data_IF_444269320985
#
_entry.id   IF_444269320985
#
_cell.length_a   1.000
_cell.length_b   1.000
_cell.length_c   1.000
_cell.angle_alpha   90.00
_cell.angle_beta   90.00
_cell.angle_gamma   90.00
#
_symmetry.space_group_name_H-M   'P 1'
#
loop_
_entity.id
_entity.type
_entity.pdbx_description
1 polymer ?
#
# COMPACT_ATOMS: atom_id res chain seq x y z
N UNK A 1 23.71 16.33 27.76
CA UNK A 1 23.57 17.24 28.85
C UNK A 1 21.72 16.50 28.85
N UNK A 2 21.06 16.11 29.81
CA UNK A 2 19.74 15.44 30.39
C UNK A 2 19.41 17.12 30.41
N UNK A 3 18.17 17.62 29.59
CA UNK A 3 17.30 18.73 29.61
C UNK A 3 15.84 18.09 30.15
N UNK A 4 14.89 18.08 31.46
CA UNK A 4 13.68 17.31 31.64
C UNK A 4 12.75 18.33 31.60
N UNK A 5 11.95 18.57 30.82
CA UNK A 5 10.74 19.53 30.80
C UNK A 5 9.86 18.45 30.86
N UNK A 6 8.78 18.87 32.45
CA UNK A 6 7.50 18.50 32.94
C UNK A 6 6.47 18.86 31.94
N UNK A 7 6.20 18.37 31.38
CA UNK A 7 4.65 18.51 31.09
C UNK A 7 4.75 20.00 29.64
N UNK A 8 5.92 19.97 29.14
CA UNK A 8 5.92 21.82 28.67
C UNK A 8 6.72 21.64 27.23
N UNK A 9 6.29 22.22 26.41
CA UNK A 9 6.44 22.56 24.81
C UNK A 9 8.03 22.88 25.08
N UNK A 10 9.00 22.01 24.50
CA UNK A 10 10.38 21.96 23.62
C UNK A 10 9.99 22.48 22.28
N UNK A 11 10.76 23.97 22.48
CA UNK A 11 11.39 23.69 20.67
C UNK A 11 12.90 23.49 20.31
N UNK A 12 13.04 23.07 19.26
CA UNK A 12 14.45 22.60 19.02
C UNK A 12 14.99 23.38 17.29
N UNK A 13 15.44 23.89 17.11
CA UNK A 13 16.17 24.67 15.95
C UNK A 13 17.31 23.85 15.55
N UNK A 14 17.56 23.74 14.23
CA UNK A 14 18.87 23.35 13.32
C UNK A 14 19.86 23.83 14.25
N UNK A 15 19.86 25.17 14.64
CA UNK A 15 20.95 25.70 14.92
C UNK A 15 21.47 25.33 16.26
N UNK A 16 20.74 24.54 17.30
CA UNK A 16 20.88 23.87 18.53
C UNK A 16 21.94 23.25 18.55
N UNK A 17 22.45 23.79 19.84
CA UNK A 17 24.01 23.22 20.35
C UNK A 17 24.27 21.91 20.46
N UNK A 18 23.32 21.49 20.93
CA UNK A 18 22.81 19.41 21.19
C UNK A 18 23.22 18.86 19.53
N UNK A 19 22.91 19.42 18.63
CA UNK A 19 23.48 18.62 17.30
C UNK A 19 24.70 19.28 16.57
N UNK A 20 25.76 19.81 17.80
CA UNK A 20 27.47 19.54 18.01
C UNK A 20 27.89 18.09 17.75
N UNK A 21 27.16 17.16 18.53
CA UNK A 21 27.38 15.91 19.12
C UNK A 21 26.19 15.15 18.13
N UNK A 22 26.17 15.07 16.61
CA UNK A 22 25.47 14.57 15.61
C UNK A 22 24.03 14.63 15.86
N UNK A 23 23.24 14.40 16.58
CA UNK A 23 22.24 13.89 16.88
C UNK A 23 21.23 14.28 18.17
N UNK A 24 19.80 14.84 18.16
CA UNK A 24 19.41 14.90 19.17
C UNK A 24 18.79 14.06 19.85
N UNK A 25 18.28 13.33 20.71
CA UNK A 25 17.45 12.03 21.10
C UNK A 25 16.38 12.91 22.25
N UNK A 26 15.27 12.62 21.44
CA UNK A 26 14.15 12.97 22.67
C UNK A 26 13.51 11.57 23.31
N UNK A 27 12.59 11.45 24.32
CA UNK A 27 12.17 10.59 24.66
C UNK A 27 11.09 10.77 25.75
N UNK A 28 10.14 10.54 26.11
CA UNK A 28 8.77 10.71 26.78
C UNK A 28 9.16 10.14 28.06
N UNK A 29 9.33 10.96 29.14
CA UNK A 29 8.91 10.26 30.25
C UNK A 29 8.02 8.77 30.66
N UNK A 30 8.27 8.04 31.28
CA UNK A 30 7.21 6.42 31.61
C UNK A 30 6.50 6.65 30.67
N UNK A 31 7.00 6.15 29.25
CA UNK A 31 6.65 5.95 28.06
C UNK A 31 5.20 6.43 27.40
N UNK A 32 5.44 7.67 27.53
CA UNK A 32 4.20 8.28 27.19
C UNK A 32 4.14 8.63 25.36
N UNK A 33 3.61 9.41 25.17
CA UNK A 33 3.60 9.51 23.72
C UNK A 33 4.44 11.56 23.17
N UNK A 34 5.03 11.06 22.41
CA UNK A 34 5.64 12.98 22.15
C UNK A 34 5.07 13.49 20.76
N UNK A 35 4.60 14.42 20.86
CA UNK A 35 3.58 15.23 19.97
C UNK A 35 4.73 16.63 19.22
N UNK A 36 4.62 16.11 17.58
CA UNK A 36 5.35 16.84 16.99
C UNK A 36 5.04 18.17 16.04
N UNK A 37 4.17 18.82 17.05
CA UNK A 37 3.76 20.30 17.21
C UNK A 37 4.09 21.03 15.36
N UNK A 38 4.96 21.14 15.01
CA UNK A 38 5.50 21.91 13.53
C UNK A 38 4.93 20.98 12.33
N UNK A 39 4.65 19.39 12.82
CA UNK A 39 4.18 18.87 11.71
C UNK A 39 2.67 18.78 11.66
N UNK A 40 1.86 18.86 10.57
CA UNK A 40 0.16 18.98 10.30
C UNK A 40 0.19 17.80 9.21
N UNK A 41 -0.77 16.75 9.87
CA UNK A 41 -1.10 15.70 8.93
C UNK A 41 -2.42 15.42 8.61
N UNK A 42 -3.16 14.62 8.00
CA UNK A 42 -4.55 14.99 7.67
C UNK A 42 -5.33 14.29 9.47
N UNK A 43 -4.60 13.83 10.07
CA UNK A 43 -5.34 13.60 11.27
C UNK A 43 -4.76 14.47 12.70
N UNK A 44 -4.42 15.55 12.18
CA UNK A 44 -3.78 16.48 13.02
C UNK A 44 -2.19 16.64 13.07
N UNK A 45 -1.62 16.85 14.45
CA UNK A 45 -0.01 16.76 14.41
C UNK A 45 0.32 15.17 15.20
N UNK A 46 1.06 14.76 14.32
CA UNK A 46 1.46 13.57 14.42
C UNK A 46 2.03 12.85 16.13
N UNK A 47 1.86 12.51 16.68
CA UNK A 47 2.06 11.67 17.81
C UNK A 47 3.03 10.31 17.67
N UNK A 48 3.97 10.17 18.66
CA UNK A 48 5.12 9.28 18.66
C UNK A 48 5.83 8.14 20.00
N UNK A 49 4.88 7.49 19.68
CA UNK A 49 5.74 6.51 20.97
C UNK A 49 7.42 6.14 20.93
N UNK A 50 8.24 5.78 21.92
CA UNK A 50 9.35 5.40 21.70
C UNK A 50 10.61 6.67 21.82
N UNK A 51 11.51 6.43 20.83
CA UNK A 51 12.14 7.80 20.70
C UNK A 51 12.61 8.32 19.80
N UNK A 52 12.76 9.69 19.59
CA UNK A 52 12.67 10.88 18.17
C UNK A 52 14.41 10.68 18.23
N UNK A 53 15.04 10.67 17.21
CA UNK A 53 16.36 11.18 17.07
C UNK A 53 16.06 11.96 15.57
N UNK A 54 16.75 13.09 16.18
CA UNK A 54 16.87 14.28 15.15
C UNK A 54 18.15 14.62 15.04
N UNK A 55 18.09 14.86 13.57
CA UNK A 55 19.45 15.10 12.88
C UNK A 55 19.13 16.97 11.98
N UNK A 56 20.38 17.24 12.18
CA UNK A 56 20.14 19.22 11.47
C UNK A 56 20.10 18.35 10.01
N UNK A 57 19.50 18.99 9.28
CA UNK A 57 20.41 19.40 7.68
C UNK A 57 20.23 20.57 7.23
N UNK A 58 21.09 20.84 6.15
CA UNK A 58 20.92 22.17 5.20
C UNK A 58 19.32 22.46 4.89
N UNK A 59 18.40 21.65 4.81
CA UNK A 59 17.19 21.46 4.71
C UNK A 59 16.36 21.82 5.60
N UNK A 60 16.69 21.18 6.64
CA UNK A 60 16.08 21.26 8.26
C UNK A 60 16.44 20.18 9.01
N UNK A 61 15.13 19.57 9.58
CA UNK A 61 15.63 18.87 10.80
C UNK A 61 15.14 17.10 10.40
N UNK A 62 15.56 16.45 9.90
CA UNK A 62 14.81 14.95 9.93
C UNK A 62 14.79 14.16 11.37
N UNK A 63 13.49 13.83 11.17
CA UNK A 63 13.22 13.42 12.45
C UNK A 63 12.85 11.71 12.21
N UNK A 64 13.95 10.55 13.15
CA UNK A 64 13.82 9.28 13.18
C UNK A 64 12.94 8.45 14.28
N UNK A 65 12.20 7.82 14.40
CA UNK A 65 11.35 7.32 15.03
C UNK A 65 12.14 5.34 15.53
N UNK A 66 12.18 5.80 17.04
CA UNK A 66 13.00 4.24 17.12
C UNK A 66 11.69 3.63 17.81
N UNK A 67 11.24 2.69 17.72
CA UNK A 67 10.71 1.55 18.57
C UNK A 67 10.55 0.37 18.18
N UNK A 68 9.82 -0.52 19.03
CA UNK A 68 9.42 -2.22 19.36
C UNK A 68 8.37 -1.94 17.75
N UNK A 69 8.86 -2.87 17.13
CA UNK A 69 8.03 -3.74 16.32
C UNK A 69 6.06 -3.83 16.37
N UNK A 70 6.35 -4.31 17.82
CA UNK A 70 4.49 -4.43 17.95
C UNK A 70 3.95 -2.90 18.33
N UNK A 71 4.59 -1.96 19.09
CA UNK A 71 4.44 -0.45 18.61
C UNK A 71 3.99 0.10 18.15
N UNK A 72 4.74 -0.03 16.60
CA UNK A 72 5.04 0.26 15.01
C UNK A 72 3.79 -0.43 14.61
N UNK A 73 3.12 -1.73 14.91
CA UNK A 73 2.32 -2.03 14.26
C UNK A 73 1.04 -1.51 14.81
N UNK A 74 0.66 -1.44 15.99
CA UNK A 74 -0.66 -0.48 16.69
C UNK A 74 -0.58 0.64 15.90
N UNK A 75 -0.19 1.23 15.32
CA UNK A 75 -0.88 2.23 14.47
C UNK A 75 -0.24 2.41 12.76
N UNK A 76 0.60 1.33 12.48
CA UNK A 76 0.14 0.57 11.00
C UNK A 76 -1.07 0.06 10.70
N UNK A 77 -1.31 -0.77 11.75
CA UNK A 77 -2.60 -1.36 11.17
C UNK A 77 -3.83 -0.58 10.74
N UNK A 78 -4.33 0.05 11.91
CA UNK A 78 -5.02 1.23 11.78
C UNK A 78 -5.14 2.15 10.62
N UNK A 79 -3.62 2.31 9.82
CA UNK A 79 -3.57 3.16 9.45
C UNK A 79 -3.94 2.48 7.57
N UNK A 80 -3.29 1.60 7.49
CA UNK A 80 -3.89 0.41 6.77
C UNK A 80 -5.38 -0.34 6.24
N UNK A 81 -5.92 -0.52 7.68
CA UNK A 81 -7.17 -1.43 7.58
C UNK A 81 -8.21 -0.45 8.36
N UNK A 82 -9.40 -0.14 8.13
CA UNK A 82 -10.34 0.38 8.60
C UNK A 82 -10.12 -0.59 10.53
N UNK A 83 -10.12 0.28 11.05
CA UNK A 83 -10.43 -0.59 12.93
C UNK A 83 -11.96 -1.22 13.13
N UNK A 84 -12.48 -1.11 12.00
CA UNK A 84 -14.12 -1.59 12.32
C UNK A 84 -14.51 -2.69 11.25
N UNK A 85 -12.86 -3.54 10.49
CA UNK A 85 -13.28 -4.43 10.43
C UNK A 85 -13.44 -5.74 10.95
N UNK A 86 -13.59 -6.78 10.82
CA UNK A 86 -14.07 -8.19 11.56
C UNK A 86 -12.34 -8.17 12.09
N UNK A 87 -12.49 -9.16 13.14
CA UNK A 87 -11.17 -8.75 14.52
C UNK A 87 -10.28 -10.05 13.38
N UNK A 88 -11.07 -10.93 12.93
CA UNK A 88 -9.93 -11.82 12.23
C UNK A 88 -9.64 -10.83 11.24
N UNK A 89 -9.74 -10.45 10.56
CA UNK A 89 -9.57 -9.57 9.16
C UNK A 89 -8.22 -8.67 9.68
N UNK A 90 -8.49 -8.02 10.93
CA UNK A 90 -7.46 -7.10 11.89
C UNK A 90 -6.15 -8.19 12.28
N UNK A 91 -6.10 -9.32 12.73
CA UNK A 91 -5.33 -10.41 12.92
C UNK A 91 -4.30 -10.75 11.51
N UNK A 92 -5.14 -10.74 10.44
CA UNK A 92 -4.42 -11.47 9.29
C UNK A 92 -3.61 -10.02 9.20
N UNK A 93 -4.33 -9.03 8.54
CA UNK A 93 -3.79 -7.57 8.54
C UNK A 93 -2.07 -7.99 9.65
N UNK A 94 -2.42 -7.80 10.47
CA UNK A 94 -1.49 -7.25 11.85
C UNK A 94 -0.15 -8.27 11.46
N UNK A 95 -0.95 -9.81 11.23
CA UNK A 95 0.81 -10.75 11.06
C UNK A 95 1.15 -10.29 9.26
N UNK A 96 0.47 -9.70 8.49
CA UNK A 96 0.78 -9.03 7.15
C UNK A 96 2.06 -8.31 7.68
N UNK A 97 1.24 -7.51 7.96
CA UNK A 97 2.42 -5.25 8.40
C UNK A 97 3.38 -6.30 9.03
N UNK A 98 3.60 -7.25 10.02
CA UNK A 98 4.74 -7.70 11.25
C UNK A 98 5.89 -8.00 9.83
N UNK A 99 5.29 -9.27 8.74
CA UNK A 99 6.16 -9.87 7.87
C UNK A 99 7.04 -8.71 7.27
N UNK A 100 6.09 -7.71 6.76
CA UNK A 100 6.62 -6.57 5.59
C UNK A 100 7.80 -5.92 6.65
N UNK A 101 7.41 -5.51 7.81
CA UNK A 101 8.07 -4.81 8.91
C UNK A 101 9.93 -6.00 9.01
N UNK A 102 9.56 -6.94 9.60
CA UNK A 102 10.64 -7.85 9.75
C UNK A 102 11.69 -7.92 8.87
N UNK A 103 10.98 -7.97 7.24
CA UNK A 103 11.78 -7.60 6.14
C UNK A 103 12.24 -6.45 5.80
N UNK A 104 11.98 -5.51 5.97
CA UNK A 104 12.61 -4.26 5.97
C UNK A 104 13.34 -3.75 7.03
N UNK A 105 13.44 -4.92 8.02
CA UNK A 105 14.15 -4.21 9.29
C UNK A 105 15.88 -5.52 9.13
N UNK A 106 15.85 -6.08 7.78
CA UNK A 106 17.13 -6.54 7.36
C UNK A 106 18.08 -5.96 7.43
N UNK A 107 17.93 -4.66 6.66
CA UNK A 107 18.70 -3.47 5.89
C UNK A 107 18.13 -2.38 6.03
N UNK A 108 19.31 -1.02 6.23
CA UNK A 108 18.72 0.37 6.24
C UNK A 108 18.53 0.91 5.12
N UNK A 109 17.29 1.15 4.91
CA UNK A 109 17.23 2.30 3.61
C UNK A 109 17.41 3.18 3.36
N UNK A 110 17.57 3.78 4.60
CA UNK A 110 18.26 5.35 4.57
C UNK A 110 19.55 5.03 5.73
N UNK A 111 21.42 4.97 5.35
CA UNK A 111 22.30 4.38 6.11
C UNK A 111 22.57 5.50 6.98
N UNK A 112 22.77 6.40 6.42
CA UNK A 112 22.87 7.58 7.15
C UNK A 112 22.25 8.35 8.60
N UNK A 113 21.05 7.63 8.39
CA UNK A 113 20.37 7.93 10.06
C UNK A 113 19.93 6.65 10.63
N UNK A 114 20.22 5.51 9.43
CA UNK A 114 20.01 4.09 10.70
C UNK A 114 18.47 3.65 10.53
N UNK A 115 18.38 4.08 9.71
CA UNK A 115 16.61 4.24 9.75
C UNK A 115 15.91 3.34 8.04
N UNK A 116 15.41 2.24 8.70
CA UNK A 116 14.67 1.09 7.71
C UNK A 116 13.89 1.49 6.87
N UNK A 117 12.98 2.53 7.23
CA UNK A 117 11.66 2.58 6.23
C UNK A 117 11.61 4.67 6.67
N UNK A 118 10.66 4.84 5.63
CA UNK A 118 10.47 6.31 5.81
C UNK A 118 8.76 5.67 6.20
N UNK A 119 7.83 7.26 6.43
CA UNK A 119 6.73 6.63 6.52
C UNK A 119 5.48 6.53 5.80
N UNK A 120 5.69 6.68 4.48
CA UNK A 120 5.15 7.31 3.35
C UNK A 120 4.36 5.67 2.83
N UNK A 121 4.02 5.77 1.11
CA UNK A 121 2.74 4.78 0.83
C UNK A 121 4.54 3.74 -0.27
N UNK A 122 5.60 4.34 0.41
CA UNK A 122 6.65 4.23 -0.61
C UNK A 122 7.02 2.16 0.50
N UNK A 123 6.53 2.36 1.69
CA UNK A 123 6.49 1.53 2.73
C UNK A 123 4.77 0.95 3.09
N UNK A 124 5.07 1.25 4.35
CA UNK A 124 3.74 0.56 5.08
C UNK A 124 3.25 2.01 5.63
N UNK A 125 1.81 2.37 5.39
CA UNK A 125 1.34 3.83 5.63
C UNK A 125 1.38 3.83 7.15
N UNK A 126 2.26 4.92 7.75
CA UNK A 126 2.21 5.16 9.18
C UNK A 126 1.35 6.64 9.23
N UNK A 127 0.23 6.64 9.61
CA UNK A 127 -0.07 8.20 9.54
C UNK A 127 -0.03 8.92 10.66
N UNK A 128 0.40 7.97 11.97
CA UNK A 128 0.36 8.55 13.21
C UNK A 128 -0.75 8.90 13.70
N UNK A 129 -1.88 8.33 13.24
CA UNK A 129 -3.12 8.66 14.16
C UNK A 129 -3.33 7.63 15.46
N UNK A 130 -4.28 8.07 16.34
CA UNK A 130 -4.81 7.41 17.06
C UNK A 130 -4.44 5.98 17.34
N UNK A 131 -4.25 5.26 18.36
CA UNK A 131 -4.53 3.66 18.18
C UNK A 131 -5.61 3.59 18.32
N UNK A 132 -6.17 2.13 17.70
CA UNK A 132 -7.33 1.68 17.87
C UNK A 132 -7.72 0.88 18.69
N UNK A 133 -8.22 0.70 19.68
CA UNK A 133 -8.48 -0.44 20.33
C UNK A 133 -8.89 -1.94 20.18
N UNK A 134 -9.63 -2.22 18.84
CA UNK A 134 -9.64 -3.45 17.83
C UNK A 134 -8.19 -4.05 17.11
N UNK A 135 -7.83 -2.76 16.89
CA UNK A 135 -6.50 -3.21 15.93
C UNK A 135 -5.49 -3.37 17.05
N UNK A 136 -5.91 -2.42 18.01
CA UNK A 136 -4.19 -3.14 18.92
C UNK A 136 -4.31 -4.20 19.37
N UNK A 137 -5.75 -4.71 19.94
CA UNK A 137 -6.02 -6.00 20.15
C UNK A 137 -5.59 -7.15 19.30
N UNK A 138 -6.04 -6.74 18.07
CA UNK A 138 -5.48 -8.18 16.87
C UNK A 138 -4.08 -8.23 17.07
N UNK A 139 -3.15 -6.64 16.98
CA UNK A 139 -1.87 -7.37 16.99
C UNK A 139 -1.45 -7.49 18.01
N UNK A 140 -1.60 -7.12 19.52
CA UNK A 140 -1.30 -8.45 20.70
C UNK A 140 -1.74 -9.79 20.67
N UNK A 141 -2.96 -10.12 19.79
CA UNK A 141 -3.25 -11.69 20.22
C UNK A 141 -2.27 -12.36 18.90
N UNK A 142 -2.21 -11.55 17.67
CA UNK A 142 -1.09 -12.07 16.98
C UNK A 142 1.16 -11.49 17.17
N UNK A 143 0.69 -11.08 18.67
CA UNK A 143 2.05 -10.87 18.82
C UNK A 143 3.26 -12.03 18.26
N UNK A 144 4.16 -11.53 17.58
CA UNK A 144 5.25 -11.89 17.40
C UNK A 144 5.06 -13.22 16.35
N UNK A 145 3.80 -13.26 15.55
CA UNK A 145 3.63 -14.45 14.72
C UNK A 145 3.93 -14.03 13.09
N UNK A 146 4.34 -14.29 12.61
CA UNK A 146 5.35 -14.36 11.26
C UNK A 146 4.60 -15.42 10.11
N UNK A 147 4.84 -14.84 9.10
CA UNK A 147 4.54 -15.97 7.73
C UNK A 147 5.36 -16.13 7.32
N UNK A 148 6.25 -17.64 7.39
CA UNK A 148 7.43 -18.72 6.71
C UNK A 148 7.00 -19.33 5.44
N UNK A 149 7.91 -18.88 4.57
CA UNK A 149 7.88 -19.87 3.21
C UNK A 149 9.33 -20.83 3.19
N UNK A 150 9.37 -22.28 3.16
CA UNK A 150 10.62 -22.54 3.11
C UNK A 150 11.66 -22.68 4.61
N UNK A 151 10.43 -22.15 5.16
CA UNK A 151 11.66 -21.78 6.49
C UNK A 151 12.27 -20.39 6.37
N UNK A 152 11.90 -19.23 5.32
CA UNK A 152 12.04 -17.82 5.90
C UNK A 152 10.73 -17.08 5.94
N UNK A 153 11.42 -16.28 6.64
CA UNK A 153 10.30 -15.22 6.64
C UNK A 153 10.02 -14.35 5.51
N UNK A 154 8.61 -14.18 5.26
CA UNK A 154 8.50 -13.57 3.64
C UNK A 154 7.85 -12.25 3.97
N UNK A 155 8.45 -11.84 2.36
CA UNK A 155 7.46 -10.64 2.00
C UNK A 155 5.95 -10.83 2.14
N UNK A 156 5.41 -10.04 2.70
CA UNK A 156 3.55 -10.31 2.74
C UNK A 156 3.27 -9.00 1.50
N UNK A 157 2.58 -8.64 0.83
CA UNK A 157 2.30 -7.52 0.18
C UNK A 157 0.34 -7.85 0.34
N UNK A 158 -0.05 -6.73 0.53
CA UNK A 158 -1.58 -6.22 0.98
C UNK A 158 -2.11 -5.33 -0.21
N UNK A 159 -3.35 -5.09 -0.56
CA UNK A 159 -3.78 -4.10 -1.42
C UNK A 159 -5.19 -3.92 -0.92
N UNK A 160 -6.15 -3.09 -1.33
CA UNK A 160 -7.69 -2.79 -0.86
C UNK A 160 -8.22 -3.91 -1.27
N UNK A 161 -8.48 -3.70 -2.58
CA UNK A 161 -9.79 -4.70 -2.89
C UNK A 161 -9.44 -5.86 -4.16
N UNK A 162 -9.77 -6.86 -4.68
CA UNK A 162 -9.78 -7.87 -5.56
C UNK A 162 -11.36 -7.83 -6.45
N UNK A 163 -10.55 -8.06 -7.74
CA UNK A 163 -12.06 -8.44 -9.17
C UNK A 163 -12.58 -9.80 -8.50
N UNK A 164 -11.77 -10.39 -7.73
CA UNK A 164 -12.19 -12.02 -7.42
C UNK A 164 -11.04 -12.79 -8.03
N UNK A 165 -9.91 -12.09 -8.29
CA UNK A 165 -8.86 -12.89 -8.54
C UNK A 165 -7.76 -12.01 -7.87
N UNK A 166 -6.57 -12.82 -7.60
CA UNK A 166 -5.32 -11.69 -7.27
C UNK A 166 -4.28 -12.34 -8.48
N UNK A 167 -2.76 -12.05 -8.31
CA UNK A 167 -2.21 -11.79 -9.14
C UNK A 167 -0.67 -12.57 -8.72
N UNK A 168 0.64 -12.86 -9.70
CA UNK A 168 1.79 -12.92 -9.38
C UNK A 168 2.83 -11.93 -9.21
N UNK A 169 3.78 -11.85 -8.69
CA UNK A 169 4.83 -11.14 -9.16
C UNK A 169 5.37 -10.41 -10.36
N UNK A 170 4.57 -11.24 -11.37
CA UNK A 170 4.89 -11.12 -12.61
C UNK A 170 4.68 -10.08 -12.98
N UNK A 171 3.55 -9.25 -12.32
CA UNK A 171 2.97 -7.73 -12.50
C UNK A 171 3.64 -6.98 -12.20
N UNK A 172 4.00 -7.06 -11.58
CA UNK A 172 5.58 -5.99 -11.24
C UNK A 172 7.14 -6.21 -12.22
N UNK A 173 6.90 -7.45 -13.30
CA UNK A 173 8.20 -7.73 -14.18
C UNK A 173 9.21 -8.83 -13.58
N UNK A 174 8.87 -9.43 -11.85
CA UNK A 174 9.83 -10.45 -11.62
C UNK A 174 9.20 -11.91 -11.88
N UNK A 175 10.16 -12.13 -12.58
CA UNK A 175 10.45 -14.22 -12.25
C UNK A 175 9.52 -14.80 -11.55
N UNK A 176 8.64 -15.60 -11.72
CA UNK A 176 8.53 -16.20 -10.49
C UNK A 176 9.46 -17.60 -10.10
N UNK A 177 10.08 -18.03 -9.02
CA UNK A 177 11.59 -19.17 -8.35
C UNK A 177 10.83 -19.43 -7.31
N UNK A 178 11.98 -20.04 -6.60
CA UNK A 178 11.70 -20.74 -5.05
C UNK A 178 11.29 -19.78 -4.27
N UNK A 179 11.82 -18.81 -4.21
CA UNK A 179 11.41 -17.72 -2.87
C UNK A 179 10.09 -16.95 -2.80
N UNK A 180 9.70 -16.81 -4.06
CA UNK A 180 7.75 -16.04 -4.24
C UNK A 180 7.08 -16.85 -4.52
N UNK A 181 7.23 -18.38 -4.45
CA UNK A 181 6.24 -19.50 -4.77
C UNK A 181 4.83 -19.69 -4.20
N UNK A 182 4.71 -18.31 -3.18
CA UNK A 182 3.60 -17.95 -2.21
C UNK A 182 2.68 -17.02 -2.72
N UNK A 183 3.40 -16.25 -3.65
CA UNK A 183 2.50 -15.06 -3.95
C UNK A 183 1.82 -15.37 -5.58
N UNK A 184 0.99 -16.73 -5.47
CA UNK A 184 0.03 -17.40 -6.40
C UNK A 184 -0.91 -16.45 -6.64
N UNK A 185 -1.53 -16.84 -7.73
CA UNK A 185 -2.69 -16.32 -8.42
C UNK A 185 -3.91 -17.23 -7.71
N UNK A 186 -4.52 -16.54 -6.65
CA UNK A 186 -5.70 -17.06 -6.19
C UNK A 186 -6.88 -16.53 -6.62
N UNK A 187 -8.30 -17.61 -6.79
CA UNK A 187 -9.23 -16.85 -6.39
C UNK A 187 -9.85 -17.05 -5.08
N UNK A 188 -10.53 -15.60 -5.10
CA UNK A 188 -10.84 -14.90 -3.52
C UNK A 188 -12.47 -15.16 -3.47
N UNK A 189 -12.74 -16.89 -3.44
CA UNK A 189 -14.08 -17.18 -3.46
C UNK A 189 -14.53 -18.55 -2.67
N UNK A 190 -15.64 -18.50 -2.28
CA UNK A 190 -16.12 -19.45 -1.66
C UNK A 190 -17.26 -20.43 -2.64
N UNK A 191 -17.67 -21.31 -2.01
CA UNK A 191 -19.29 -22.18 -3.08
C UNK A 191 -20.23 -21.37 -2.98
N UNK A 192 -19.98 -19.89 -2.46
CA UNK A 192 -21.53 -18.97 -2.87
C UNK A 192 -20.94 -18.04 -3.89
N UNK A 193 -20.08 -17.87 -4.41
CA UNK A 193 -18.93 -17.25 -5.48
C UNK A 193 -17.83 -15.98 -4.28
N UNK A 194 -17.50 -15.27 -5.00
CA UNK A 194 -16.64 -14.21 -4.91
C UNK A 194 -17.07 -13.44 -3.52
N UNK A 195 -16.09 -13.23 -2.71
CA UNK A 195 -16.60 -12.61 -1.25
C UNK A 195 -16.68 -11.42 -1.80
N UNK A 196 -15.72 -10.61 -2.34
CA UNK A 196 -15.99 -8.99 -2.80
C UNK A 196 -16.92 -8.61 -3.79
N UNK A 197 -17.85 -9.47 -4.37
CA UNK A 197 -18.47 -9.42 -5.08
C UNK A 197 -20.16 -8.18 -5.49
N UNK A 198 -20.12 -7.58 -3.60
CA UNK A 198 -20.70 -6.67 -4.17
C UNK A 198 -20.14 -5.41 -3.03
N UNK A 199 -18.91 -5.00 -3.20
CA UNK A 199 -18.09 -4.44 -2.90
C UNK A 199 -18.04 -3.40 -3.72
N UNK A 200 -18.19 -2.18 -3.49
CA UNK A 200 -17.74 -0.68 -4.65
C UNK A 200 -17.02 -0.95 -5.98
N UNK A 201 -15.67 -1.05 -5.54
CA UNK A 201 -14.63 -1.58 -6.80
C UNK A 201 -14.67 -2.66 -7.11
N UNK A 202 -14.76 -3.64 -6.85
CA UNK A 202 -15.30 -5.12 -7.31
C UNK A 202 -14.99 -4.68 -8.92
N UNK A 203 -15.86 -3.76 -9.43
CA UNK A 203 -16.27 -3.80 -10.68
C UNK A 203 -16.41 -2.36 -10.66
N UNK A 204 -15.41 -1.92 -11.99
CA UNK A 204 -15.40 0.03 -12.07
C UNK A 204 -15.37 0.21 -13.83
N UNK A 205 -15.66 1.13 -14.10
CA UNK A 205 -15.69 1.61 -15.56
C UNK A 205 -14.75 3.05 -15.64
N UNK A 206 -14.23 3.20 -16.92
CA UNK A 206 -14.13 4.45 -16.75
C UNK A 206 -14.07 5.04 -19.08
N UNK A 207 -14.67 6.13 -18.99
CA UNK A 207 -14.80 6.85 -20.08
C UNK A 207 -13.53 7.76 -20.08
N UNK A 208 -12.65 7.58 -21.36
CA UNK A 208 -11.53 8.89 -21.28
C UNK A 208 -12.03 9.26 -22.46
N UNK A 209 -11.85 10.19 -22.64
CA UNK A 209 -11.82 11.40 -24.24
C UNK A 209 -10.74 11.19 -24.65
N UNK A 210 -10.38 10.85 -25.61
CA UNK A 210 -9.07 10.71 -26.92
C UNK A 210 -7.75 11.80 -26.33
N UNK A 211 -8.62 13.17 -26.76
CA UNK A 211 -7.44 14.28 -26.13
C UNK A 211 -7.46 14.32 -24.91
N UNK A 212 -7.77 13.86 -23.87
CA UNK A 212 -7.40 13.35 -22.33
C UNK A 212 -6.53 11.97 -22.48
N UNK A 213 -7.07 11.54 -23.09
CA UNK A 213 -5.91 10.02 -23.24
C UNK A 213 -4.27 10.36 -23.70
N UNK A 214 -4.56 11.36 -24.72
CA UNK A 214 -3.19 11.57 -25.19
C UNK A 214 -2.54 12.90 -24.52
N UNK A 215 -3.27 13.58 -23.50
CA UNK A 215 -1.97 14.05 -22.70
C UNK A 215 -1.74 13.68 -21.70
N UNK A 216 -2.71 12.87 -20.79
CA UNK A 216 -1.87 11.65 -19.58
C UNK A 216 -1.14 10.84 -20.17
N UNK A 217 -1.38 10.20 -21.65
CA UNK A 217 -0.16 9.39 -21.79
C UNK A 217 1.18 10.04 -22.18
N UNK A 218 1.32 10.79 -22.89
CA UNK A 218 2.50 12.38 -23.10
C UNK A 218 2.67 12.75 -22.06
N UNK A 219 2.01 13.22 -20.85
CA UNK A 219 2.60 13.75 -19.57
C UNK A 219 3.24 12.70 -18.68
N UNK A 220 2.52 11.28 -18.18
CA UNK A 220 3.23 10.10 -17.73
C UNK A 220 3.98 9.31 -17.86
N UNK A 221 4.07 9.44 -19.44
CA UNK A 221 5.05 8.41 -20.18
C UNK A 221 6.67 9.19 -20.35
N UNK A 222 6.63 10.91 -20.65
CA UNK A 222 6.99 11.29 -21.12
C UNK A 222 7.49 11.60 -22.36
N UNK A 223 6.51 10.72 -23.27
CA UNK A 223 6.64 11.02 -24.82
C UNK A 223 5.27 10.97 -25.83
N UNK A 224 5.41 12.30 -26.35
CA UNK A 224 4.34 12.76 -27.44
C UNK A 224 4.29 11.67 -28.55
N UNK A 225 3.54 11.18 -28.33
CA UNK A 225 2.85 10.40 -29.44
C UNK A 225 1.60 10.79 -30.73
N UNK A 226 1.34 12.13 -30.62
CA UNK A 226 0.50 12.69 -30.69
C UNK A 226 -1.07 12.23 -30.16
N UNK A 227 -2.47 12.24 -31.12
CA UNK A 227 -3.40 11.57 -31.27
C UNK A 227 -3.59 10.34 -31.02
N UNK A 228 -3.84 10.08 -29.65
CA UNK A 228 -4.20 8.42 -29.47
C UNK A 228 -5.69 7.99 -30.48
N UNK A 229 -4.96 6.70 -31.26
CA UNK A 229 -5.97 6.34 -32.42
C UNK A 229 -6.44 4.99 -31.58
N UNK A 230 -5.37 4.03 -31.34
CA UNK A 230 -5.74 2.93 -30.36
C UNK A 230 -5.12 2.44 -29.36
N UNK A 231 -5.60 2.13 -27.92
CA UNK A 231 -4.73 1.54 -27.07
C UNK A 231 -5.03 0.08 -26.87
N UNK A 232 -4.47 -0.89 -26.51
CA UNK A 232 -4.63 -2.42 -26.30
C UNK A 232 -4.18 -2.59 -25.23
N UNK A 233 -4.00 -3.81 -24.44
CA UNK A 233 -3.14 -4.45 -23.30
C UNK A 233 -3.21 -5.83 -24.74
N UNK A 234 -1.75 -5.86 -24.65
CA UNK A 234 -1.02 -6.63 -25.71
C UNK A 234 -0.29 -7.98 -24.85
N UNK A 235 -0.35 -8.08 -23.21
CA UNK A 235 -0.03 -9.10 -22.71
C UNK A 235 -0.67 -9.50 -21.05
N UNK A 236 -1.44 -10.31 -20.59
CA UNK A 236 -1.86 -10.62 -19.35
C UNK A 236 -1.49 -11.58 -18.73
N UNK A 237 -1.37 -11.70 -17.74
CA UNK A 237 -0.31 -12.19 -16.56
C UNK A 237 -1.76 -13.17 -15.89
N UNK A 238 -1.28 -14.10 -14.71
CA UNK A 238 -2.24 -15.01 -13.81
C UNK A 238 -3.07 -13.44 -13.10
N UNK A 239 -4.15 -14.26 -13.65
CA UNK A 239 -5.43 -13.56 -12.63
C UNK A 239 -6.35 -12.85 -13.68
N UNK A 240 -5.63 -12.54 -15.20
CA UNK A 240 -5.73 -11.39 -16.06
C UNK A 240 -5.58 -10.35 -15.98
N UNK A 241 -4.51 -9.46 -15.03
CA UNK A 241 -3.49 -8.70 -15.02
C UNK A 241 -3.23 -8.00 -16.48
N UNK A 242 -3.35 -6.87 -16.71
CA UNK A 242 -2.60 -6.45 -17.46
C UNK A 242 -0.93 -6.13 -17.46
N UNK A 243 -0.25 -7.13 -18.15
CA UNK A 243 1.49 -6.53 -17.76
C UNK A 243 1.77 -5.88 -18.93
N UNK A 244 1.25 -5.85 -20.41
CA UNK A 244 1.64 -4.74 -21.18
C UNK A 244 0.44 -4.31 -22.23
N UNK A 245 0.80 -3.00 -22.02
CA UNK A 245 0.09 -2.28 -22.79
C UNK A 245 0.26 -1.61 -23.86
N UNK A 246 -0.24 -1.20 -25.36
CA UNK A 246 -0.04 -0.54 -26.27
C UNK A 246 -0.28 1.06 -26.53
N UNK A 247 -0.17 1.84 -26.71
CA UNK A 247 -0.63 3.04 -27.43
C UNK A 247 -0.28 3.31 -28.54
N UNK A 248 -0.97 3.95 -29.79
CA UNK A 248 -0.58 4.16 -30.94
C UNK A 248 -1.41 5.50 -31.11
N UNK A 249 -0.54 6.34 -31.61
CA UNK A 249 -1.05 8.00 -31.82
C UNK A 249 -0.58 7.75 -33.62
N UNK A 250 -0.92 9.46 -33.76
CA UNK A 250 -0.56 9.92 -35.25
C UNK A 250 0.69 10.26 -35.44
N UNK A 251 1.63 10.14 -34.41
CA UNK A 251 3.15 10.44 -34.36
C UNK A 251 3.60 9.45 -33.66
N UNK A 252 3.44 8.52 -33.75
CA UNK A 252 4.04 7.34 -33.57
C UNK A 252 3.54 6.01 -32.37
N UNK A 253 3.88 5.35 -31.41
CA UNK A 253 3.70 4.49 -30.30
C UNK A 253 4.41 4.36 -29.24
N UNK A 254 3.89 3.89 -28.22
CA UNK A 254 4.43 3.56 -26.77
C UNK A 254 4.07 2.17 -26.39
N UNK A 255 5.04 1.50 -25.75
CA UNK A 255 4.39 0.42 -24.95
C UNK A 255 4.83 0.38 -23.34
N UNK A 256 4.03 0.33 -22.74
CA UNK A 256 4.65 0.32 -21.20
C UNK A 256 4.18 -1.12 -21.07
N UNK A 257 4.96 -1.53 -19.81
CA UNK A 257 5.14 -2.58 -19.09
C UNK A 257 4.98 -2.34 -17.24
N UNK A 258 4.74 -3.53 -16.97
CA UNK A 258 4.30 -3.71 -15.62
C UNK A 258 3.04 -3.28 -15.15
N UNK A 259 1.88 -3.78 -13.86
CA UNK A 259 0.96 -3.08 -13.50
C UNK A 259 1.14 -1.66 -13.19
N UNK A 260 2.06 -1.47 -12.24
CA UNK A 260 2.23 0.13 -11.42
C UNK A 260 2.23 1.13 -12.48
N UNK A 261 3.34 1.15 -13.83
CA UNK A 261 3.44 1.71 -15.04
C UNK A 261 2.31 1.83 -15.70
N UNK A 262 1.37 0.69 -15.90
CA UNK A 262 0.36 0.92 -16.87
C UNK A 262 -0.97 1.53 -15.79
N UNK A 263 -0.89 1.46 -14.71
CA UNK A 263 -1.94 2.33 -13.67
C UNK A 263 -1.43 4.06 -13.92
N UNK A 264 0.13 3.91 -13.78
CA UNK A 264 0.83 5.67 -13.55
C UNK A 264 0.29 6.02 -15.11
N UNK A 265 0.74 5.47 -16.33
CA UNK A 265 0.35 5.72 -17.45
C UNK A 265 -0.79 6.35 -17.89
N UNK A 266 -2.38 5.59 -17.23
CA UNK A 266 -3.55 5.60 -17.84
C UNK A 266 -3.84 6.37 -16.42
N UNK A 267 -3.55 6.97 -15.02
CA UNK A 267 -3.49 7.96 -14.46
C UNK A 267 -4.01 9.34 -14.25
N UNK A 268 -4.74 10.14 -14.11
CA UNK A 268 -4.70 11.74 -14.31
C UNK A 268 -6.17 11.77 -14.02
N UNK A 269 -6.10 13.50 -14.17
CA UNK A 269 -7.29 14.57 -14.11
C UNK A 269 -8.56 14.04 -15.51
N UNK A 270 -9.44 14.73 -15.13
CA UNK A 270 -10.17 14.85 -16.57
C UNK A 270 -11.15 13.58 -16.84
N UNK A 271 -11.26 12.54 -16.15
CA UNK A 271 -12.17 11.73 -16.22
C UNK A 271 -12.69 11.32 -15.00
N UNK A 272 -13.87 10.41 -15.20
CA UNK A 272 -14.57 9.56 -14.19
C UNK A 272 -14.46 8.43 -14.35
N UNK A 273 -14.42 8.13 -12.64
CA UNK A 273 -14.30 6.53 -12.44
C UNK A 273 -15.58 5.75 -11.96
N UNK A 274 -16.89 5.36 -12.61
CA UNK A 274 -18.01 4.88 -12.39
C UNK A 274 -17.81 3.01 -11.19
N UNK A 275 -18.15 3.27 -10.17
CA UNK A 275 -18.31 1.59 -9.26
C UNK A 275 -19.44 1.24 -9.64
N UNK A 276 -19.24 0.00 -9.63
CA UNK A 276 -20.60 -1.18 -9.55
C UNK A 276 -21.72 -0.38 -8.65
N UNK A 277 -21.91 0.08 -7.80
CA UNK A 277 -22.55 0.58 -6.55
C UNK A 277 -23.55 2.11 -7.59
N UNK A 278 -23.07 2.50 -8.55
CA UNK A 278 -23.13 3.87 -8.83
C UNK A 278 -22.52 4.78 -8.39
N UNK A 279 -21.90 4.64 -7.86
CA UNK A 279 -21.00 6.02 -6.85
C UNK A 279 -19.78 6.25 -7.94
N UNK A 280 -19.42 7.59 -7.94
CA UNK A 280 -18.31 7.83 -8.84
C UNK A 280 -17.11 8.57 -8.01
N UNK A 281 -15.74 8.04 -8.55
CA UNK A 281 -14.59 8.57 -8.41
C UNK A 281 -13.90 9.67 -9.18
N UNK A 282 -13.68 10.70 -8.93
CA UNK A 282 -12.37 11.40 -9.92
C UNK A 282 -11.06 10.54 -10.06
N UNK A 283 -10.83 10.79 -11.48
CA UNK A 283 -9.52 9.94 -12.03
C UNK A 283 -8.64 10.54 -11.09
N UNK A 284 -7.45 9.84 -10.27
CA UNK A 284 -6.28 9.66 -9.75
C UNK A 284 -4.90 9.41 -10.07
N UNK A 285 -4.30 9.49 -9.61
CA UNK A 285 -2.50 9.56 -9.81
C UNK A 285 -2.15 8.32 -10.71
N UNK A 286 -3.11 7.21 -10.34
CA UNK A 286 -3.16 6.05 -10.78
C UNK A 286 -4.57 5.03 -11.08
N UNK A 287 -4.81 4.49 -12.22
CA UNK A 287 -6.09 3.61 -12.24
C UNK A 287 -6.18 2.95 -11.35
N UNK A 288 -7.29 2.72 -11.00
CA UNK A 288 -7.74 1.57 -9.88
C UNK A 288 -6.79 0.48 -9.99
N UNK A 289 -6.73 -0.40 -10.90
CA UNK A 289 -6.17 -1.68 -11.26
C UNK A 289 -5.47 -1.72 -12.39
N UNK A 290 -4.61 -2.74 -12.60
CA UNK A 290 -4.63 -3.17 -14.13
C UNK A 290 -5.33 -4.44 -14.63
N UNK A 291 -6.06 -4.81 -13.91
CA UNK A 291 -7.68 -5.47 -14.02
C UNK A 291 -8.28 -4.90 -15.20
N UNK A 292 -8.41 -4.99 -16.32
CA UNK A 292 -9.05 -4.24 -17.10
C UNK A 292 -8.95 -4.72 -18.55
N UNK A 293 -9.76 -4.02 -19.19
CA UNK A 293 -10.36 -4.16 -20.64
C UNK A 293 -10.39 -2.61 -21.33
N UNK A 294 -10.19 -2.27 -22.36
CA UNK A 294 -10.08 -1.57 -23.01
C UNK A 294 -10.95 -1.27 -24.47
N UNK A 295 -11.79 -0.60 -24.61
CA UNK A 295 -12.48 -0.53 -26.19
C UNK A 295 -12.49 0.74 -26.51
N UNK A 296 -11.61 1.40 -28.18
CA UNK A 296 -12.55 2.50 -28.34
C UNK A 296 -13.83 2.80 -28.94
N UNK A 297 -14.75 3.62 -28.76
CA UNK A 297 -15.58 3.73 -29.02
C UNK A 297 -15.65 5.06 -29.64
N UNK A 298 -15.66 5.74 -31.42
CA UNK A 298 -15.46 7.23 -31.60
C UNK A 298 -14.56 7.72 -30.24
N UNK A 299 -14.54 9.04 -30.24
CA UNK A 299 -13.40 9.56 -29.52
C UNK A 299 -13.36 9.13 -27.89
N UNK A 300 -13.77 8.06 -27.57
CA UNK A 300 -13.99 7.55 -26.26
C UNK A 300 -13.16 6.12 -26.05
N UNK A 301 -12.27 5.90 -25.23
CA UNK A 301 -11.65 4.78 -24.97
C UNK A 301 -12.16 4.39 -23.40
N UNK A 302 -13.43 3.50 -23.81
CA UNK A 302 -13.78 2.89 -22.65
C UNK A 302 -13.34 1.76 -21.92
N UNK A 303 -12.70 2.01 -20.82
CA UNK A 303 -11.94 0.86 -19.73
C UNK A 303 -13.00 0.35 -18.95
N UNK A 304 -13.37 -0.80 -18.69
CA UNK A 304 -14.09 -1.55 -17.24
C UNK A 304 -13.05 -2.42 -16.77
N UNK A 305 -12.96 -2.19 -15.59
CA UNK A 305 -11.96 -3.02 -14.84
C UNK A 305 -12.43 -3.54 -13.36
N UNK A 306 -11.73 -3.49 -12.75
CA UNK A 306 -12.02 -4.42 -11.22
C UNK A 306 -10.99 -4.14 -10.14
N UNK A 307 -11.57 -4.43 -9.07
CA UNK A 307 -10.62 -4.18 -8.11
C UNK A 307 -9.63 -3.01 -7.83
N UNK A 308 -9.08 -2.86 -6.82
CA UNK A 308 -8.52 -1.37 -6.38
C UNK A 308 -7.31 -2.03 -5.51
N UNK A 309 -6.35 -1.28 -6.34
CA UNK A 309 -4.62 -1.72 -5.61
C UNK A 309 -3.93 -2.55 -7.00
N UNK A 310 -2.97 -3.00 -6.39
CA UNK A 310 -1.82 -4.11 -7.38
C UNK A 310 -1.77 -5.30 -7.51
N UNK A 311 -3.18 -5.88 -6.25
CA UNK A 311 -3.35 -7.05 -6.98
C UNK A 311 -2.54 -8.63 -6.45
N UNK A 312 -1.37 -8.11 -6.11
CA UNK A 312 -0.72 -9.30 -4.89
C UNK A 312 -1.02 -9.41 -3.90
N UNK A 313 -0.63 -11.30 -3.51
CA UNK A 313 -0.31 -11.49 -1.68
C UNK A 313 -2.44 -10.60 -1.42
N UNK A 314 -2.57 -10.23 -0.46
CA UNK A 314 -3.87 -10.71 0.75
C UNK A 314 -4.77 -8.81 -0.05
N UNK A 315 -5.94 -9.43 -0.43
CA UNK A 315 -7.45 -8.47 -0.57
C UNK A 315 -7.61 -8.23 0.89
N UNK A 316 -7.44 -6.56 1.32
CA UNK A 316 -7.75 -6.45 2.88
C UNK A 316 -9.68 -6.40 2.85
N UNK A 317 -10.32 -5.78 1.96
CA UNK A 317 -11.98 -6.00 1.49
C UNK A 317 -11.71 -7.59 1.50
N UNK A 318 -11.18 -8.46 0.95
CA UNK A 318 -11.64 -9.86 0.76
C UNK A 318 -11.34 -10.51 2.06
N UNK A 319 -10.25 -10.23 3.53
CA UNK A 319 -9.92 -11.20 4.15
C UNK A 319 -10.92 -10.27 5.37
N UNK A 320 -11.96 -9.38 5.11
CA UNK A 320 -12.67 -8.85 5.76
C UNK A 320 -14.13 -9.63 5.49
N UNK A 321 -14.14 -10.04 4.46
CA UNK A 321 -15.69 -10.61 3.91
C UNK A 321 -15.26 -11.78 4.18
N UNK A 322 -14.46 -12.86 3.96
CA UNK A 322 -14.01 -13.78 4.60
C UNK A 322 -14.11 -13.76 6.06
N UNK A 323 -13.78 -13.13 6.95
CA UNK A 323 -13.77 -13.09 8.59
C UNK A 323 -15.55 -12.58 9.21
N UNK A 324 -16.05 -12.12 7.76
CA UNK A 324 -17.73 -11.92 8.21
C UNK A 324 -18.00 -13.63 7.98
N UNK A 325 -18.16 -14.18 7.12
CA UNK A 325 -18.20 -15.77 6.65
C UNK A 325 -17.74 -16.93 8.17
N UNK A 326 -17.05 -16.24 8.96
CA UNK A 326 -16.48 -17.22 10.41
C UNK A 326 -15.14 -17.49 9.45
N UNK A 327 -14.83 -17.26 8.72
CA UNK A 327 -13.00 -17.56 8.43
C UNK A 327 -12.14 -16.65 9.78
N UNK A 328 -11.18 -17.49 10.31
CA UNK A 328 -9.96 -17.23 11.46
C UNK A 328 -8.88 -16.97 10.41
N UNK A 329 -8.26 -16.03 10.87
CA UNK A 329 -7.13 -15.44 10.44
C UNK A 329 -5.93 -16.33 9.69
N UNK A 330 -6.14 -17.50 10.53
CA UNK A 330 -5.06 -18.64 10.01
C UNK A 330 -5.59 -18.90 8.17
N UNK A 331 -6.95 -19.33 8.07
CA UNK A 331 -7.59 -19.63 6.99
C UNK A 331 -7.73 -18.27 6.14
N UNK A 332 -7.49 -17.22 6.33
CA UNK A 332 -7.26 -15.79 5.57
C UNK A 332 -5.89 -16.23 4.64
N UNK A 333 -5.47 -15.82 5.57
CA UNK A 333 -3.49 -16.03 5.16
C UNK A 333 -3.12 -17.30 4.56
N UNK A 334 -3.37 -17.96 4.35
CA UNK A 334 -3.93 -19.65 3.76
C UNK A 334 -4.07 -19.31 2.68
N UNK A 335 -5.25 -18.84 2.65
CA UNK A 335 -5.89 -18.34 0.93
C UNK A 335 -4.95 -17.49 0.30
N UNK A 336 -4.66 -16.56 0.52
CA UNK A 336 -3.13 -15.38 0.16
C UNK A 336 -2.05 -15.89 0.00
N UNK A 337 -1.68 -16.63 0.51
CA UNK A 337 -0.36 -16.81 0.72
C UNK A 337 -0.16 -18.49 0.88
N UNK A 338 -0.59 -19.45 -0.36
CA UNK A 338 -0.69 -20.78 -0.10
C UNK A 338 0.64 -21.07 0.25
N UNK A 339 1.22 -22.25 0.74
CA UNK A 339 2.37 -23.06 1.24
C UNK A 339 3.02 -22.47 2.12
N UNK A 340 2.65 -21.53 2.73
CA UNK A 340 3.10 -20.57 4.12
C UNK A 340 2.90 -21.53 5.42
N UNK A 341 3.75 -20.90 6.71
CA UNK A 341 3.47 -21.70 7.91
C UNK A 341 3.64 -20.41 8.76
N UNK A 342 2.61 -20.19 9.46
CA UNK A 342 2.27 -19.27 10.86
C UNK A 342 3.34 -19.71 11.74
N UNK A 343 4.30 -19.30 12.21
CA UNK A 343 5.27 -19.13 13.84
C UNK A 343 5.84 -18.29 13.88
N UNK A 344 6.03 -18.59 15.41
CA UNK A 344 6.70 -16.90 16.72
C UNK A 344 7.70 -17.45 16.50
#
# INVERSE_FOLDING_TARGET
REETAENEKITITKEDFGFQNGKIRVTAKDGGEMVVRSIRRGYGNPSYAGILDLYATSEGIVIINELPVESYLCKVVPSEMPASYQKEALKAQAVCARNYAERQMEDYAYPEYQAHVNDSTDYQVYNNSAQQDASTEAVRETAGEVLKYKGNIVTTYYYSTSCGKTTTMKAWGTSENESNGYLQSVEVKDKNGDYEKLLPWYRWEADIDQDILSALLAENVKKNIGTVQSLEVTKTGPGGVALQIKAVGDKGSITVDTENKIRKALGGNGYEIKKQDGTVAQGGTLLPSAFFKVKKAGNIFKITGGGYGHGIGMSQNGANEMAKTGKNYQEILQMFYPGTTIEK
#
